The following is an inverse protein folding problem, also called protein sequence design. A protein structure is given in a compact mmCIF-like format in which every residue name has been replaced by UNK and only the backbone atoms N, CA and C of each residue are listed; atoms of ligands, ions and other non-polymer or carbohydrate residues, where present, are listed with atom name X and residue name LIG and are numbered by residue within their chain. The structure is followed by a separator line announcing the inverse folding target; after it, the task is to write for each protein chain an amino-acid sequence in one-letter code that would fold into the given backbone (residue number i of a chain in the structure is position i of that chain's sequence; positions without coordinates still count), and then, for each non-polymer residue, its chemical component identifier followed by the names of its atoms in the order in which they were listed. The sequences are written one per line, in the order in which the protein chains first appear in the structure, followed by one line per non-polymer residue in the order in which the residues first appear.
data_IF_921959320646
#
_entry.id   IF_921959320646
#
_cell.length_a   1.000
_cell.length_b   1.000
_cell.length_c   1.000
_cell.angle_alpha   90.00
_cell.angle_beta   90.00
_cell.angle_gamma   90.00
#
_symmetry.space_group_name_H-M   'P 1'
#
loop_
_entity.id
_entity.type
_entity.pdbx_description
1 polymer ?
#
# COMPACT_ATOMS: atom_id res chain seq x y z
N UNK A 1 -11.40 18.90 -7.19
CA UNK A 1 -11.35 18.14 -7.73
C UNK A 1 -11.08 16.12 -6.59
N UNK A 2 -11.42 15.70 -6.62
CA UNK A 2 -10.87 14.04 -5.74
C UNK A 2 -10.74 13.14 -6.46
N UNK A 3 -9.67 12.46 -5.86
CA UNK A 3 -8.90 10.83 -6.69
C UNK A 3 -10.65 9.91 -6.34
N UNK A 4 -11.00 9.31 -7.19
CA UNK A 4 -12.05 8.46 -7.21
C UNK A 4 -11.93 6.46 -6.68
N UNK A 5 -10.83 6.34 -6.89
CA UNK A 5 -10.12 4.91 -6.45
C UNK A 5 -8.81 5.31 -5.83
N UNK A 6 -8.73 4.87 -4.97
CA UNK A 6 -7.40 5.08 -4.20
C UNK A 6 -6.84 4.06 -3.72
N UNK A 7 -5.60 3.57 -4.14
CA UNK A 7 -4.90 2.21 -3.62
C UNK A 7 -4.14 2.79 -2.24
N UNK A 8 -4.03 1.95 -1.06
CA UNK A 8 -3.09 2.16 0.02
C UNK A 8 -2.38 0.66 0.27
N UNK A 9 -0.90 0.64 0.17
CA UNK A 9 -0.29 -0.66 0.80
C UNK A 9 -0.50 -0.60 1.95
N UNK A 10 0.21 -1.47 2.79
CA UNK A 10 0.27 -1.11 4.05
C UNK A 10 -1.49 -0.82 4.66
N UNK A 11 -2.11 -1.37 4.68
CA UNK A 11 -3.46 -0.91 5.07
C UNK A 11 -3.99 -2.05 5.76
N UNK A 12 -3.54 -2.59 6.59
CA UNK A 12 -3.97 -3.46 7.62
C UNK A 12 -2.73 -2.90 8.99
N UNK A 13 -2.23 -1.94 8.58
CA UNK A 13 -0.99 -1.73 9.75
C UNK A 13 -1.48 -0.67 10.61
N UNK A 14 -0.96 0.50 11.40
CA UNK A 14 -1.94 0.76 12.28
C UNK A 14 -1.97 2.17 11.44
N UNK A 15 -1.41 2.66 10.74
CA UNK A 15 -1.41 4.05 10.54
C UNK A 15 -2.20 3.88 8.75
N UNK A 16 -2.00 2.71 8.40
CA UNK A 16 -2.71 2.24 7.28
C UNK A 16 -4.28 2.11 7.50
N UNK A 17 -4.72 1.78 8.22
CA UNK A 17 -6.00 0.82 8.96
C UNK A 17 -6.85 2.39 9.18
N UNK A 18 -6.11 3.34 9.83
CA UNK A 18 -6.65 4.50 9.92
C UNK A 18 -6.81 5.02 8.55
N UNK A 19 -5.99 5.42 8.05
CA UNK A 19 -6.23 5.81 6.25
C UNK A 19 -6.90 5.42 5.65
N UNK A 20 -7.35 4.00 5.49
CA UNK A 20 -7.84 3.66 4.82
C UNK A 20 -9.63 3.42 5.47
N UNK A 21 -9.54 3.75 6.61
CA UNK A 21 -11.26 3.93 6.90
C UNK A 21 -11.26 5.83 6.47
N UNK A 22 -10.56 6.16 7.11
CA UNK A 22 -10.71 8.01 6.14
C UNK A 22 -10.97 7.76 5.39
N UNK A 23 -10.03 7.42 3.91
CA UNK A 23 -10.42 7.55 2.90
C UNK A 23 -12.02 7.14 2.30
N UNK A 24 -12.12 6.11 3.06
CA UNK A 24 -13.35 5.35 2.70
C UNK A 24 -14.64 6.24 2.80
N UNK A 25 -14.70 7.50 3.32
CA UNK A 25 -15.83 8.12 3.47
C UNK A 25 -15.58 9.19 2.33
N UNK A 26 -14.59 8.84 1.52
CA UNK A 26 -14.63 10.20 -0.16
C UNK A 26 -14.36 9.35 -1.49
N UNK A 27 -13.63 8.30 -1.25
CA UNK A 27 -13.37 7.56 -2.37
C UNK A 27 -13.90 6.12 -2.29
N UNK A 28 -13.34 5.34 -3.18
CA UNK A 28 -13.46 3.93 -3.13
C UNK A 28 -12.02 3.53 -3.06
N UNK A 29 -11.58 2.46 -1.62
CA UNK A 29 -10.07 2.19 -1.50
C UNK A 29 -9.70 0.84 -1.55
N UNK A 30 -8.64 0.73 -2.21
CA UNK A 30 -8.24 -0.80 -1.94
C UNK A 30 -7.03 -0.72 -1.29
N UNK A 31 -7.42 -1.61 -0.41
CA UNK A 31 -7.01 -1.70 0.87
C UNK A 31 -5.64 -3.08 0.29
N UNK A 32 -4.44 -3.22 0.48
CA UNK A 32 -3.29 -4.10 0.27
C UNK A 32 -2.44 -4.70 1.28
N UNK A 33 -2.38 -5.43 1.89
CA UNK A 33 -1.72 -5.59 2.66
C UNK A 33 -1.14 -7.30 2.33
N UNK A 34 0.04 -8.01 2.84
CA UNK A 34 0.04 -9.25 3.17
C UNK A 34 -0.70 -9.97 4.66
N UNK A 35 -0.93 -9.20 4.89
CA UNK A 35 -2.06 -9.62 6.01
C UNK A 35 -3.07 -9.87 5.29
N UNK A 36 -3.76 -10.94 5.78
CA UNK A 36 -5.12 -11.63 5.30
C UNK A 36 -6.10 -10.99 6.62
N UNK A 37 -7.11 -9.97 6.17
CA UNK A 37 -8.27 -9.50 6.85
C UNK A 37 -9.29 -9.91 6.56
N UNK A 38 -10.39 -10.77 7.90
CA UNK A 38 -11.28 -10.93 7.86
C UNK A 38 -12.50 -9.84 7.29
N UNK A 39 -12.91 -10.40 6.29
CA UNK A 39 -14.00 -9.65 5.40
C UNK A 39 -14.53 -8.28 6.19
N UNK A 40 -14.67 -7.85 5.42
CA UNK A 40 -15.56 -6.02 6.61
C UNK A 40 -16.31 -5.97 5.40
N UNK A 41 -17.22 -5.40 6.05
CA UNK A 41 -18.65 -5.12 5.83
C UNK A 41 -18.68 -3.82 5.00
N UNK A 42 -17.19 -2.82 4.63
CA UNK A 42 -17.40 -2.09 4.21
C UNK A 42 -17.42 -1.85 2.76
N UNK A 43 -18.41 -1.07 1.75
CA UNK A 43 -18.67 -1.69 0.83
C UNK A 43 -17.74 -0.90 0.01
N UNK A 44 -16.98 0.36 0.29
CA UNK A 44 -16.13 1.13 -0.52
C UNK A 44 -14.65 0.63 -0.17
N UNK A 45 -14.41 -0.37 0.71
CA UNK A 45 -13.12 -0.42 0.75
C UNK A 45 -13.11 -2.35 0.22
N UNK A 46 -12.26 -2.28 -0.47
CA UNK A 46 -11.75 -3.66 -1.24
C UNK A 46 -10.63 -4.19 -0.65
N UNK A 47 -10.07 -5.47 0.15
CA UNK A 47 -9.57 -5.51 0.49
C UNK A 47 -8.29 -6.75 -0.52
N UNK A 48 -7.10 -6.38 -0.86
CA UNK A 48 -6.31 -7.26 -1.53
C UNK A 48 -5.23 -7.98 -0.68
N UNK A 49 -4.79 -9.15 -1.15
CA UNK A 49 -3.82 -9.79 0.12
C UNK A 49 -2.41 -9.74 -1.19
N UNK A 50 -1.52 -8.99 -0.91
CA UNK A 50 -0.57 -9.25 -1.97
C UNK A 50 0.45 -8.38 -1.73
N UNK A 51 1.65 -8.79 -2.26
CA UNK A 51 2.75 -8.25 -1.63
C UNK A 51 3.75 -7.33 -1.91
N UNK A 52 4.41 -6.49 -1.76
CA UNK A 52 5.17 -5.23 -2.55
C UNK A 52 5.98 -5.57 -3.18
N UNK A 53 7.00 -6.65 -2.45
CA UNK A 53 7.73 -7.21 -3.49
C UNK A 53 7.39 -8.08 -4.70
N UNK A 54 6.02 -8.21 -4.95
CA UNK A 54 6.08 -9.31 -5.82
C UNK A 54 5.22 -8.18 -6.94
N UNK A 55 5.86 -8.07 -8.22
CA UNK A 55 5.15 -7.13 -9.65
C UNK A 55 3.81 -7.15 -9.79
N UNK A 56 3.74 -8.85 -10.05
CA UNK A 56 2.61 -8.97 -11.04
C UNK A 56 1.51 -9.01 -9.99
N UNK A 57 1.83 -8.83 -8.77
CA UNK A 57 0.59 -8.85 -7.48
C UNK A 57 0.67 -7.71 -7.10
N UNK A 58 1.42 -6.87 -7.41
CA UNK A 58 1.14 -5.46 -7.22
C UNK A 58 0.80 -4.62 -8.89
N UNK A 59 1.06 -4.77 -10.12
CA UNK A 59 0.03 -4.19 -11.04
C UNK A 59 -1.15 -4.94 -10.54
N UNK A 60 -1.47 -5.92 -10.70
CA UNK A 60 -3.15 -6.58 -10.45
C UNK A 60 -3.96 -5.96 -9.34
N UNK A 61 -2.84 -5.27 -8.15
CA UNK A 61 -4.29 -5.00 -7.20
C UNK A 61 -3.98 -3.27 -7.57
N UNK A 62 -3.27 -3.07 -8.12
CA UNK A 62 -2.99 -1.12 -8.32
C UNK A 62 -4.01 -1.12 -9.71
N UNK A 63 -4.08 -1.93 -10.51
CA UNK A 63 -4.86 -1.48 -11.54
C UNK A 63 -6.39 -0.87 -11.39
N UNK A 64 -6.74 0.03 -11.94
CA UNK A 64 -8.00 0.75 -12.24
C UNK A 64 -7.89 2.07 -10.87
N UNK A 65 -6.57 2.17 -10.02
CA UNK A 65 -6.19 3.19 -9.27
C UNK A 65 -6.08 4.39 -10.20
N UNK A 66 -6.54 5.11 -9.64
CA UNK A 66 -6.05 7.31 -9.61
C UNK A 66 -4.57 7.41 -8.91
N UNK A 67 -5.03 6.44 -7.35
CA UNK A 67 -3.79 7.41 -7.01
C UNK A 67 -3.44 6.10 -5.94
N UNK A 68 -2.13 6.33 -5.43
CA UNK A 68 -1.76 5.27 -4.38
C UNK A 68 -1.15 6.01 -3.21
N UNK A 69 -1.16 5.47 -2.23
CA UNK A 69 -0.61 6.14 -0.81
C UNK A 69 0.41 4.21 -0.38
N UNK A 70 1.19 4.71 -0.27
CA UNK A 70 2.48 3.74 -0.06
C UNK A 70 2.75 3.65 1.32
N UNK A 71 2.44 2.39 2.13
CA UNK A 71 2.28 3.02 3.32
C UNK A 71 3.25 1.44 4.27
N UNK A 72 3.48 0.58 3.29
CA UNK A 72 3.74 -0.97 3.55
C UNK A 72 5.24 -1.05 3.92
N UNK A 73 5.67 -1.16 4.65
CA UNK A 73 7.33 -1.04 5.14
C UNK A 73 7.31 -1.85 6.65
N UNK A 74 8.35 -2.25 6.99
CA UNK A 74 8.70 -2.91 8.40
C UNK A 74 9.50 -1.77 8.76
N UNK A 75 8.47 -1.27 9.97
CA UNK A 75 8.67 0.16 10.95
C UNK A 75 10.20 -0.04 11.49
N UNK A 76 10.56 -1.36 12.30
CA UNK A 76 11.20 -1.19 13.20
C UNK A 76 12.04 -2.75 13.11
N UNK A 77 13.51 -2.30 12.26
CA UNK A 77 14.78 -2.89 12.57
C UNK A 77 14.48 -4.47 13.21
N UNK A 78 14.21 -4.25 14.10
CA UNK A 78 14.56 -5.45 15.77
C UNK A 78 13.00 -6.56 15.34
N UNK A 79 12.44 -5.95 14.36
CA UNK A 79 11.32 -7.41 13.97
C UNK A 79 11.40 -8.23 13.25
N UNK A 80 12.95 -7.78 12.25
CA UNK A 80 13.05 -8.83 10.96
C UNK A 80 14.20 -8.62 10.90
N UNK A 81 14.94 -9.85 9.93
CA UNK A 81 16.15 -9.72 9.43
C UNK A 81 16.15 -8.31 8.46
N UNK A 82 17.70 -8.20 8.44
CA UNK A 82 18.11 -7.09 7.86
C UNK A 82 17.59 -6.86 6.41
N UNK A 83 18.09 -7.95 5.65
CA UNK A 83 17.76 -8.69 4.49
C UNK A 83 16.00 -8.69 4.29
N UNK A 84 15.45 -9.28 4.89
CA UNK A 84 14.02 -8.89 4.72
C UNK A 84 13.49 -7.16 4.77
N UNK A 85 14.02 -6.59 5.99
CA UNK A 85 13.55 -5.10 6.34
C UNK A 85 13.89 -4.23 4.83
N UNK A 86 15.08 -4.93 4.00
CA UNK A 86 15.40 -4.25 3.11
C UNK A 86 14.95 -4.49 2.18
N UNK A 87 14.19 -5.47 1.61
CA UNK A 87 13.68 -6.51 0.56
C UNK A 87 12.42 -5.46 0.65
N UNK A 88 11.47 -5.52 1.94
CA UNK A 88 10.48 -5.20 1.90
C UNK A 88 10.01 -3.39 1.95
N UNK A 89 11.45 -2.58 2.69
CA UNK A 89 11.47 -1.04 2.69
C UNK A 89 12.10 -0.49 1.38
N UNK A 90 13.00 -1.09 0.63
CA UNK A 90 13.67 -0.67 -0.39
C UNK A 90 13.27 -1.29 -1.41
N UNK A 91 13.41 -3.03 -2.32
CA UNK A 91 12.93 -3.16 -3.03
C UNK A 91 11.88 -3.25 -3.55
N UNK A 92 10.60 -3.35 -2.04
CA UNK A 92 9.45 -2.97 -1.87
C UNK A 92 8.39 -1.82 -2.64
N UNK A 93 9.38 -1.09 -2.46
CA UNK A 93 9.15 0.55 -2.66
C UNK A 93 9.43 0.86 -4.35
N UNK A 94 10.54 0.33 -4.85
CA UNK A 94 11.12 0.10 -6.43
C UNK A 94 9.93 -0.64 -7.21
N UNK A 95 9.55 -1.84 -6.45
CA UNK A 95 8.39 -2.44 -7.03
C UNK A 95 7.12 -2.41 -6.87
N UNK A 96 6.46 -1.29 -6.19
CA UNK A 96 5.34 -0.90 -6.35
C UNK A 96 5.05 0.14 -7.24
N UNK A 97 6.62 1.07 -7.17
CA UNK A 97 6.81 2.29 -8.03
C UNK A 97 6.53 2.24 -9.83
N UNK A 98 7.06 1.21 -9.58
CA UNK A 98 6.91 0.44 -11.15
C UNK A 98 5.60 0.06 -11.35
N UNK A 99 5.32 -0.84 -10.93
CA UNK A 99 3.46 -1.41 -11.26
C UNK A 99 2.76 0.15 -10.98
N UNK A 100 2.67 0.39 -10.30
CA UNK A 100 1.95 2.26 -10.58
C UNK A 100 2.62 2.72 -12.16
N UNK A 101 3.55 2.83 -11.94
CA UNK A 101 3.58 3.94 -13.35
C UNK A 101 2.95 2.96 -14.77
N UNK A 102 3.62 1.66 -14.47
CA UNK A 102 2.46 0.70 -15.54
C UNK A 102 1.05 0.41 -15.76
N UNK A 103 0.52 0.94 -14.61
CA UNK A 103 -0.90 0.58 -14.79
C UNK A 103 -1.08 2.17 -15.04
N UNK A 104 -0.66 3.19 -15.14
CA UNK A 104 -1.25 4.57 -15.11
C UNK A 104 -1.87 5.87 -14.11
N UNK A 105 -1.30 5.13 -12.32
CA UNK A 105 -0.88 6.14 -11.49
C UNK A 105 -0.97 7.06 -11.46
N UNK A 106 -1.18 8.18 -11.36
CA UNK A 106 -0.92 9.49 -11.75
C UNK A 106 -0.44 10.27 -10.76
N UNK A 107 -0.86 9.71 -9.24
CA UNK A 107 -0.19 10.72 -8.29
C UNK A 107 0.04 9.45 -6.91
N UNK A 108 1.24 9.52 -6.59
CA UNK A 108 1.56 8.97 -5.50
C UNK A 108 2.04 9.29 -4.49
N UNK A 109 1.95 9.03 -2.97
CA UNK A 109 2.13 9.53 -2.00
C UNK A 109 2.56 8.20 -1.04
N UNK A 110 4.02 8.78 -0.37
CA UNK A 110 4.59 7.96 0.13
C UNK A 110 4.68 7.91 1.22
N UNK A 111 4.86 7.21 2.83
CA UNK A 111 5.46 7.30 4.17
C UNK A 111 7.01 7.72 4.07
N UNK A 112 7.74 8.94 4.53
CA UNK A 112 9.28 8.73 4.70
C UNK A 112 9.48 8.58 6.04
N UNK A 113 10.67 9.00 6.67
CA UNK A 113 11.21 8.52 7.92
C UNK A 113 12.63 9.33 7.86
N UNK A 114 12.42 9.74 9.23
CA UNK A 114 13.16 10.87 9.61
C UNK A 114 14.57 10.01 10.08
N UNK A 115 14.48 9.02 10.87
CA UNK A 115 15.42 8.16 11.49
C UNK A 115 16.64 7.95 10.42
N UNK A 116 17.33 8.42 9.95
CA UNK A 116 18.84 8.57 9.18
C UNK A 116 19.77 8.48 9.94
N UNK A 117 20.66 7.65 9.63
CA UNK A 117 22.16 7.37 10.26
C UNK A 117 22.90 6.77 9.88
#
# INVERSE_FOLDING_TARGET
MAYEKIAVTGGCGLLGNHIVTLLSNHATVTSIDVKELASNELSSIKYVNASVTNFDQMKNALRGNDALIHLAAIPNPREASLELTFNTNVQGAWTVFQAAEEVGIKRVVIASIDSVF
#
